data_IF_571579377142
#
_entry.id   IF_571579377142
#
_cell.length_a   1.000
_cell.length_b   1.000
_cell.length_c   1.000
_cell.angle_alpha   90.00
_cell.angle_beta   90.00
_cell.angle_gamma   90.00
#
_symmetry.space_group_name_H-M   'P 1'
#
loop_
_entity.id
_entity.type
_entity.pdbx_description
1 polymer ?
#
# COMPACT_ATOMS: atom_id res chain seq x y z
N UNK A 1 1.25 15.07 10.85
CA UNK A 1 1.00 14.82 11.77
C UNK A 1 -0.38 14.28 12.58
N UNK A 2 -1.47 15.76 11.83
CA UNK A 2 -2.68 15.14 12.57
C UNK A 2 -2.93 13.66 12.43
N UNK A 3 -3.02 12.91 11.70
CA UNK A 3 -3.17 11.62 10.51
C UNK A 3 -2.16 10.84 12.13
N UNK A 4 -0.77 10.80 12.22
CA UNK A 4 -0.33 9.91 12.75
C UNK A 4 -1.19 10.38 14.68
N UNK A 5 -0.94 11.47 14.93
CA UNK A 5 -1.40 11.76 16.21
C UNK A 5 -3.09 10.93 16.52
N UNK A 6 -3.51 10.97 15.36
CA UNK A 6 -5.10 10.68 15.83
C UNK A 6 -4.97 8.91 15.60
N UNK A 7 -4.31 8.11 15.05
CA UNK A 7 -3.83 7.03 14.81
C UNK A 7 -2.91 6.24 16.17
N UNK A 8 -2.47 7.53 16.85
CA UNK A 8 -2.20 7.03 18.56
C UNK A 8 -3.02 7.24 19.29
N UNK A 9 -3.78 8.40 19.09
CA UNK A 9 -4.75 8.61 20.15
C UNK A 9 -5.93 7.17 20.18
N UNK A 10 -6.17 6.97 19.01
CA UNK A 10 -7.37 5.56 18.55
C UNK A 10 -6.70 5.07 19.25
N UNK A 11 -5.57 4.36 19.65
CA UNK A 11 -4.90 3.16 19.84
C UNK A 11 -4.55 3.14 21.64
N UNK A 12 -4.28 4.54 21.76
CA UNK A 12 -4.65 4.83 23.23
C UNK A 12 -5.95 4.29 24.28
N UNK A 13 -7.45 4.43 23.19
CA UNK A 13 -8.22 3.86 24.19
C UNK A 13 -8.26 2.65 23.93
N UNK A 14 -9.14 1.99 25.29
CA UNK A 14 -9.25 0.94 25.61
C UNK A 14 -10.12 -0.20 24.70
N UNK A 15 -9.19 -1.15 24.48
CA UNK A 15 -9.57 -1.79 23.26
C UNK A 15 -10.94 -2.69 23.85
N UNK A 16 -11.70 -1.97 24.00
CA UNK A 16 -13.49 -3.23 24.27
C UNK A 16 -14.10 -3.10 22.64
N UNK A 17 -14.06 -4.55 22.46
CA UNK A 17 -15.26 -4.65 21.12
C UNK A 17 -14.85 -5.76 20.39
N UNK A 18 -15.45 -6.07 19.48
CA UNK A 18 -15.12 -7.75 18.58
C UNK A 18 -13.75 -7.06 18.03
N UNK A 19 -13.17 -8.38 17.72
CA UNK A 19 -11.89 -8.17 16.92
C UNK A 19 -12.30 -7.89 15.06
N UNK A 20 -11.63 -6.88 14.72
CA UNK A 20 -11.95 -6.12 13.39
C UNK A 20 -11.52 -7.57 12.38
N UNK A 21 -12.10 -7.24 11.37
CA UNK A 21 -11.83 -8.35 10.10
C UNK A 21 -10.21 -8.30 9.38
N UNK A 22 -10.14 -6.64 9.49
CA UNK A 22 -8.61 -6.33 8.42
C UNK A 22 -7.83 -6.08 9.91
N UNK A 23 -7.81 -6.52 10.87
CA UNK A 23 -6.85 -6.49 11.72
C UNK A 23 -6.26 -7.81 12.37
N UNK A 24 -6.67 -8.95 11.22
CA UNK A 24 -6.47 -10.01 11.30
C UNK A 24 -4.56 -11.08 11.22
N UNK A 25 -4.26 -11.68 11.25
CA UNK A 25 -2.56 -11.90 11.07
C UNK A 25 -2.63 -12.17 9.61
N UNK A 26 -1.34 -11.22 8.77
CA UNK A 26 -1.29 -11.34 7.17
C UNK A 26 -1.28 -12.99 6.72
N UNK A 27 -0.89 -14.10 7.47
CA UNK A 27 -1.27 -15.37 6.73
C UNK A 27 -2.56 -15.85 6.86
N UNK A 28 -3.19 -14.93 7.55
CA UNK A 28 -4.83 -15.35 6.81
C UNK A 28 -5.33 -15.01 5.70
N UNK A 29 -4.84 -14.00 5.24
CA UNK A 29 -5.12 -13.83 3.75
C UNK A 29 -3.99 -13.97 2.56
N UNK A 30 -3.27 -15.16 3.00
CA UNK A 30 -1.74 -14.72 2.00
C UNK A 30 -2.58 -15.49 0.55
N UNK A 31 -3.19 -16.66 0.65
CA UNK A 31 -4.06 -17.58 -0.64
C UNK A 31 -4.76 -16.00 -1.70
N UNK A 32 -5.54 -14.94 -0.67
CA UNK A 32 -6.07 -14.42 -1.26
C UNK A 32 -4.85 -13.41 -2.22
N UNK A 33 -4.25 -12.59 -1.52
CA UNK A 33 -3.17 -11.73 -1.84
C UNK A 33 -2.21 -12.33 -2.93
N UNK A 34 -1.58 -13.47 -2.80
CA UNK A 34 -1.15 -14.29 -4.43
C UNK A 34 -2.02 -14.25 -5.55
N UNK A 35 -3.24 -14.89 -5.81
CA UNK A 35 -4.22 -15.20 -6.18
C UNK A 35 -4.78 -13.67 -6.99
N UNK A 36 -4.63 -12.47 -6.35
CA UNK A 36 -4.83 -11.09 -7.18
C UNK A 36 -3.94 -10.42 -7.34
N UNK A 37 -2.44 -11.13 -6.79
CA UNK A 37 -1.34 -10.52 -7.37
C UNK A 37 -1.18 -11.32 -8.96
N UNK A 38 -1.20 -12.50 -8.87
CA UNK A 38 -1.69 -13.31 -10.32
C UNK A 38 -2.37 -12.87 -11.82
N UNK A 39 -3.64 -12.43 -10.97
CA UNK A 39 -5.03 -11.52 -11.54
C UNK A 39 -4.32 -10.94 -12.33
N UNK A 40 -3.97 -9.75 -11.65
CA UNK A 40 -3.27 -8.56 -11.76
C UNK A 40 -2.23 -8.11 -12.84
N UNK A 41 -1.46 -9.99 -12.91
CA UNK A 41 -0.26 -9.76 -13.61
C UNK A 41 -1.12 -9.96 -15.13
N UNK A 42 -2.17 -10.63 -15.10
CA UNK A 42 -2.73 -10.98 -16.70
C UNK A 42 -3.70 -9.28 -17.32
N UNK A 43 -3.90 -8.39 -16.16
CA UNK A 43 -4.52 -7.51 -16.80
C UNK A 43 -4.05 -6.63 -17.96
N UNK A 44 -3.03 -6.70 -18.40
CA UNK A 44 -2.00 -5.42 -18.74
C UNK A 44 -1.73 -4.39 -18.32
N UNK A 45 -2.03 -4.23 -17.05
CA UNK A 45 -1.68 -3.08 -16.05
C UNK A 45 0.07 -3.13 -16.38
N UNK A 46 0.66 -1.65 -16.08
CA UNK A 46 1.70 -1.56 -15.68
C UNK A 46 2.46 -1.99 -14.42
N UNK A 47 2.30 -3.55 -14.07
CA UNK A 47 2.73 -3.93 -12.88
C UNK A 47 3.81 -5.01 -12.72
N UNK A 48 4.55 -5.07 -11.81
CA UNK A 48 5.62 -5.81 -11.24
C UNK A 48 5.16 -6.43 -9.95
N UNK A 49 4.88 -7.77 -10.50
CA UNK A 49 4.02 -8.79 -9.65
C UNK A 49 5.40 -9.71 -9.02
N UNK A 50 6.57 -9.83 -9.48
CA UNK A 50 7.76 -10.28 -8.69
C UNK A 50 8.15 -9.40 -7.21
N UNK A 51 8.35 -7.95 -7.94
CA UNK A 51 8.34 -6.95 -6.79
C UNK A 51 7.17 -7.16 -5.42
N UNK A 52 6.44 -7.38 -6.24
CA UNK A 52 5.03 -7.75 -5.09
C UNK A 52 4.96 -8.46 -4.48
N UNK A 53 5.61 -9.57 -4.89
CA UNK A 53 5.42 -10.77 -3.98
C UNK A 53 6.85 -10.69 -3.19
N UNK A 54 7.53 -10.33 -3.47
CA UNK A 54 8.83 -9.66 -2.53
C UNK A 54 8.31 -8.85 -1.15
N UNK A 55 8.10 -8.00 -1.87
CA UNK A 55 7.40 -6.91 -1.07
C UNK A 55 6.08 -8.03 0.37
N UNK A 56 4.83 -8.95 -0.53
CA UNK A 56 4.75 -9.47 0.55
C UNK A 56 4.95 -10.94 1.50
N UNK A 57 5.86 -11.53 0.97
CA UNK A 57 7.11 -12.17 1.62
C UNK A 57 7.98 -11.64 2.85
N UNK A 58 8.02 -10.63 2.41
CA UNK A 58 8.95 -9.49 3.69
C UNK A 58 7.46 -9.62 5.00
N UNK A 59 6.71 -8.86 4.33
CA UNK A 59 5.48 -8.88 5.46
C UNK A 59 5.32 -10.29 5.90
N UNK A 60 5.09 -11.38 5.43
CA UNK A 60 4.97 -12.65 6.11
C UNK A 60 6.04 -12.83 7.14
N UNK A 61 7.39 -12.54 7.20
CA UNK A 61 8.31 -13.08 7.96
C UNK A 61 8.10 -12.13 9.03
N UNK A 62 8.01 -11.01 8.96
CA UNK A 62 7.72 -10.08 9.94
C UNK A 62 6.72 -10.70 11.04
N UNK A 63 7.50 -10.63 12.60
CA UNK A 63 7.06 -11.24 13.99
C UNK A 63 5.27 -10.83 13.94
N UNK A 64 5.19 -12.00 14.33
CA UNK A 64 3.23 -11.68 14.24
C UNK A 64 3.16 -10.61 15.60
N UNK A 65 1.96 -10.13 15.83
CA UNK A 65 2.01 -9.33 16.86
C UNK A 65 1.54 -10.10 17.94
N UNK A 66 1.98 -10.00 18.82
CA UNK A 66 2.21 -10.54 20.47
C UNK A 66 1.54 -9.69 21.42
N UNK A 67 1.67 -8.49 21.54
CA UNK A 67 1.23 -7.23 22.54
C UNK A 67 -0.25 -7.15 22.52
N UNK A 68 -0.56 -6.24 23.72
CA UNK A 68 -2.13 -6.14 23.05
C UNK A 68 -3.09 -5.96 22.28
N UNK A 69 -3.84 -6.17 21.97
CA UNK A 69 -4.54 -6.00 20.85
C UNK A 69 -5.18 -4.00 20.93
N UNK A 70 -4.93 -3.53 19.80
CA UNK A 70 -4.91 -1.78 20.00
C UNK A 70 -6.33 -1.74 19.45
N UNK A 71 -7.44 -0.81 19.68
CA UNK A 71 -8.09 -0.02 19.07
C UNK A 71 -8.02 0.34 17.57
N UNK A 72 -8.60 0.13 16.67
CA UNK A 72 -8.36 0.54 15.24
C UNK A 72 -9.66 1.20 14.52
N UNK A 73 -9.50 1.74 13.12
CA UNK A 73 -10.07 2.21 12.24
C UNK A 73 -10.51 1.20 11.04
N UNK A 74 -9.32 0.44 10.76
CA UNK A 74 -9.36 -0.71 10.00
C UNK A 74 -8.79 -0.09 8.15
N UNK A 75 -9.17 0.98 8.12
CA UNK A 75 -9.48 1.26 6.49
C UNK A 75 -9.64 3.25 6.25
N UNK A 76 -8.31 3.42 7.12
CA UNK A 76 -7.40 4.34 6.72
C UNK A 76 -7.22 5.20 5.43
N UNK A 77 -8.28 4.74 3.95
CA UNK A 77 -8.47 5.15 2.84
C UNK A 77 -8.50 6.80 2.85
N UNK A 78 -7.79 7.34 1.82
CA UNK A 78 -7.78 8.74 1.68
C UNK A 78 -9.57 9.09 1.69
N UNK A 79 -10.49 8.36 1.40
CA UNK A 79 -11.53 8.59 0.60
C UNK A 79 -12.74 8.74 2.40
N UNK A 80 -12.22 8.57 3.31
CA UNK A 80 -12.35 8.77 4.82
C UNK A 80 -11.87 9.43 5.34
N UNK A 81 -11.01 10.48 5.11
CA UNK A 81 -10.00 11.57 5.41
C UNK A 81 -11.08 12.66 5.38
N UNK A 82 -11.22 13.44 6.63
CA UNK A 82 -11.30 15.07 5.92
C UNK A 82 -10.33 15.85 6.25
N UNK A 83 -10.45 16.94 4.98
CA UNK A 83 -9.03 17.89 5.19
C UNK A 83 -9.73 19.04 5.23
N UNK A 84 -9.03 20.29 6.21
CA UNK A 84 -9.33 21.22 6.13
C UNK A 84 -8.35 22.66 6.47
N UNK A 85 -7.40 22.74 5.25
CA UNK A 85 -6.59 23.89 5.17
C UNK A 85 -5.25 22.78 5.83
N UNK A 86 -5.28 22.00 4.90
CA UNK A 86 -3.89 21.10 5.00
C UNK A 86 -4.27 19.81 6.44
N UNK A 87 -5.08 20.74 7.45
CA UNK A 87 -5.02 19.85 8.56
C UNK A 87 -6.21 18.63 8.77
N UNK A 88 -6.39 17.79 9.49
CA UNK A 88 -7.23 16.64 9.34
C UNK A 88 -8.31 17.19 10.68
N UNK A 89 -9.45 17.28 9.96
CA UNK A 89 -10.54 17.94 10.63
C UNK A 89 -11.74 16.65 10.91
N UNK A 90 -11.67 15.95 10.48
CA UNK A 90 -12.71 14.20 10.34
C UNK A 90 -12.04 13.02 9.87
N UNK A 91 -12.71 11.95 10.76
CA UNK A 91 -12.49 10.64 9.80
C UNK A 91 -13.99 10.04 9.72
N UNK A 92 -14.45 9.35 8.88
CA UNK A 92 -15.30 8.81 8.31
C UNK A 92 -15.18 6.73 8.36
N UNK A 93 -16.38 6.51 8.38
CA UNK A 93 -16.62 5.29 8.14
C UNK A 93 -15.69 4.37 8.64
N UNK A 94 -16.35 4.50 10.11
CA UNK A 94 -16.17 2.99 10.96
C UNK A 94 -16.67 1.82 11.41
N UNK A 95 -16.92 0.95 9.70
CA UNK A 95 -17.82 0.21 9.65
C UNK A 95 -16.85 -1.09 9.60
N UNK A 96 -15.55 -0.91 9.15
CA UNK A 96 -14.87 -1.89 9.42
C UNK A 96 -13.53 -1.60 11.02
N UNK A 97 -14.36 -0.80 12.01
CA UNK A 97 -13.54 -0.26 13.39
C UNK A 97 -13.54 -1.38 14.68
N UNK A 98 -12.29 -2.30 15.27
CA UNK A 98 -12.85 -3.02 15.80
C UNK A 98 -11.51 -3.00 16.83
N UNK A 99 -11.24 -4.37 17.32
CA UNK A 99 -9.89 -4.69 17.87
C UNK A 99 -8.93 -5.54 16.84
N UNK A 100 -7.62 -5.60 17.20
CA UNK A 100 -6.86 -6.52 16.38
C UNK A 100 -5.11 -5.56 16.21
N UNK A 101 -4.53 -6.35 15.71
CA UNK A 101 -3.16 -6.05 15.08
C UNK A 101 -3.41 -4.32 14.54
N UNK A 102 -2.04 -3.47 15.19
CA UNK A 102 -2.33 -2.23 15.31
C UNK A 102 -1.84 -1.62 13.42
N UNK A 103 -0.87 -2.92 13.01
CA UNK A 103 -0.54 -2.46 11.65
C UNK A 103 -1.74 -2.20 10.07
N UNK A 104 -2.85 -2.58 10.27
CA UNK A 104 -3.69 -2.38 9.67
C UNK A 104 -3.65 -0.57 9.51
N UNK A 105 -3.96 0.21 10.87
CA UNK A 105 -3.57 1.47 10.65
C UNK A 105 -2.62 2.20 10.37
N UNK A 106 -2.14 1.72 9.75
CA UNK A 106 -0.34 2.11 9.12
C UNK A 106 -0.68 1.99 7.30
N UNK A 107 -1.29 1.19 7.35
CA UNK A 107 -1.67 1.88 5.27
C UNK A 107 -1.99 3.14 4.92
N UNK A 108 -2.48 4.53 5.62
CA UNK A 108 -1.77 5.75 5.14
C UNK A 108 -0.51 6.19 4.58
N UNK A 109 0.72 5.36 5.18
CA UNK A 109 1.77 5.71 4.83
C UNK A 109 2.22 5.05 3.24
N UNK A 110 1.56 4.22 2.84
CA UNK A 110 1.24 3.78 1.00
C UNK A 110 0.20 4.69 0.52
N UNK A 111 -0.88 4.45 0.43
CA UNK A 111 -2.23 5.08 -0.29
C UNK A 111 -2.73 6.59 0.57
N UNK A 112 -1.47 7.67 0.91
CA UNK A 112 -2.16 8.45 1.08
C UNK A 112 -0.18 9.42 1.04
N UNK A 113 0.70 9.06 1.69
CA UNK A 113 1.85 9.53 1.92
C UNK A 113 2.58 9.23 1.20
N UNK A 114 3.80 10.19 0.84
CA UNK A 114 4.77 10.14 0.03
C UNK A 114 5.84 9.73 0.95
N UNK A 115 6.97 8.94 0.28
CA UNK A 115 8.29 8.40 0.81
C UNK A 115 8.93 9.10 1.74
N UNK A 116 8.91 11.04 1.58
CA UNK A 116 9.57 11.97 2.11
C UNK A 116 8.89 12.33 3.76
N UNK A 117 7.41 11.77 4.04
CA UNK A 117 6.66 12.17 5.01
C UNK A 117 6.55 11.24 5.66
N UNK A 118 6.54 10.04 5.41
CA UNK A 118 6.39 8.35 5.21
C UNK A 118 7.09 8.23 7.10
N UNK A 119 8.51 8.07 7.08
CA UNK A 119 8.92 8.41 8.76
C UNK A 119 8.86 9.05 9.43
N UNK A 120 8.02 10.42 9.09
CA UNK A 120 7.89 11.29 10.00
C UNK A 120 6.39 10.18 10.60
N UNK A 121 6.01 9.94 9.44
CA UNK A 121 4.25 9.46 10.16
C UNK A 121 4.82 8.36 11.32
N UNK A 122 5.72 7.27 10.36
CA UNK A 122 6.55 6.07 11.15
C UNK A 122 6.21 6.59 12.62
N UNK A 123 7.26 7.59 12.81
CA UNK A 123 8.16 7.42 14.06
C UNK A 123 7.02 8.15 15.13
N UNK A 124 6.12 9.30 14.57
CA UNK A 124 4.78 9.74 15.27
C UNK A 124 3.49 8.65 16.02
N UNK A 125 3.79 7.80 15.52
CA UNK A 125 2.61 6.39 15.79
C UNK A 125 3.67 5.42 16.32
N UNK A 126 4.39 5.32 16.18
CA UNK A 126 5.22 4.37 17.02
C UNK A 126 5.15 3.08 16.61
N UNK A 127 5.56 2.76 14.63
CA UNK A 127 5.37 1.67 14.10
C UNK A 127 7.00 1.04 14.21
N UNK A 128 6.90 -0.04 15.34
CA UNK A 128 8.38 -0.91 14.91
C UNK A 128 8.65 -1.44 14.24
N UNK A 129 9.87 -2.35 13.34
CA UNK A 129 9.90 -2.79 12.27
C UNK A 129 9.06 -3.58 11.51
N UNK A 130 8.67 -4.86 12.67
CA UNK A 130 7.74 -6.04 12.85
C UNK A 130 6.68 -5.55 12.26
N UNK A 131 5.82 -4.46 12.73
CA UNK A 131 3.96 -3.59 12.37
C UNK A 131 4.63 -2.73 11.32
N UNK A 132 5.80 -2.15 11.07
CA UNK A 132 5.79 -1.70 10.17
C UNK A 132 5.67 -2.53 8.41
N UNK A 133 6.77 -3.70 8.74
CA UNK A 133 6.81 -4.41 7.65
C UNK A 133 5.23 -4.86 7.61
N UNK A 134 4.40 -5.37 8.43
CA UNK A 134 3.51 -5.83 8.35
C UNK A 134 2.00 -5.17 8.13
N UNK A 135 2.35 -3.47 8.27
CA UNK A 135 1.91 -2.57 7.43
C UNK A 135 1.34 -2.39 6.08
N UNK A 136 2.82 -2.87 5.80
CA UNK A 136 3.43 -2.38 3.72
C UNK A 136 2.73 -3.92 3.47
N UNK A 137 3.09 -4.51 4.21
CA UNK A 137 1.85 -5.81 3.46
C UNK A 137 0.64 -5.48 3.11
N UNK A 138 -0.18 -5.29 4.40
CA UNK A 138 -1.44 -4.85 4.31
C UNK A 138 -2.42 -3.80 3.33
N UNK A 139 -1.39 -2.53 2.82
CA UNK A 139 -1.29 -1.50 2.28
C UNK A 139 -0.90 -2.30 0.85
N UNK A 140 -0.13 -3.23 0.35
CA UNK A 140 -0.05 -3.95 -0.85
C UNK A 140 -1.22 -4.92 -0.95
N UNK A 141 -1.73 -5.60 0.27
CA UNK A 141 -2.46 -6.98 -0.20
C UNK A 141 -4.28 -6.11 -0.70
N UNK A 142 -4.38 -4.94 -0.31
CA UNK A 142 -5.84 -3.99 -0.42
C UNK A 142 -5.44 -3.33 -2.09
N UNK A 143 -3.90 -2.82 -2.39
CA UNK A 143 -4.15 -2.49 -3.53
C UNK A 143 -4.30 -3.42 -4.64
N UNK A 144 -3.54 -4.65 -4.75
CA UNK A 144 -3.48 -5.93 -5.20
C UNK A 144 -5.09 -6.30 -5.74
N UNK A 145 -5.44 -6.54 -4.34
CA UNK A 145 -7.43 -6.80 -3.89
C UNK A 145 -7.98 -5.97 -5.09
N UNK A 146 -8.14 -4.46 -4.38
CA UNK A 146 -8.66 -3.95 -5.39
C UNK A 146 -8.56 -3.02 -7.08
N UNK A 147 -7.30 -3.23 -7.03
CA UNK A 147 -7.27 -2.77 -8.54
C UNK A 147 -8.10 -3.28 -9.84
N UNK A 148 -7.59 -5.29 -9.65
CA UNK A 148 -8.16 -5.55 -10.61
C UNK A 148 -9.72 -5.63 -10.85
N UNK A 149 -10.41 -5.52 -9.77
CA UNK A 149 -11.83 -5.32 -8.89
C UNK A 149 -12.18 -4.05 -10.03
N UNK A 150 -11.78 -3.06 -9.44
CA UNK A 150 -12.26 -1.77 -9.79
C UNK A 150 -11.57 -0.54 -10.80
N UNK A 151 -10.86 -1.20 -11.26
CA UNK A 151 -10.04 -0.62 -12.72
C UNK A 151 -10.94 -0.01 -13.75
N UNK A 152 -12.51 -0.72 -13.92
CA UNK A 152 -13.68 -0.35 -14.68
C UNK A 152 -14.37 0.40 -14.43
N UNK A 153 -15.04 0.21 -13.19
CA UNK A 153 -15.67 0.87 -12.41
C UNK A 153 -15.73 1.87 -11.27
N UNK A 154 -14.42 1.85 -10.93
CA UNK A 154 -14.03 3.34 -9.41
C UNK A 154 -12.76 3.65 -10.04
N UNK A 155 -12.68 4.77 -10.68
CA UNK A 155 -11.44 5.08 -11.41
C UNK A 155 -10.96 5.58 -10.14
N UNK A 156 -11.29 6.13 -8.83
CA UNK A 156 -10.70 6.54 -7.61
C UNK A 156 -10.03 5.45 -7.12
N UNK A 157 -10.89 4.47 -6.82
CA UNK A 157 -9.90 3.30 -6.35
C UNK A 157 -8.83 3.05 -7.03
N UNK A 158 -9.26 3.00 -8.02
CA UNK A 158 -7.89 2.52 -9.23
C UNK A 158 -7.01 3.43 -9.01
N UNK A 159 -6.57 4.72 -8.83
CA UNK A 159 -5.43 5.46 -8.95
C UNK A 159 -5.19 5.25 -7.53
N UNK A 160 -6.13 5.33 -6.91
CA UNK A 160 -5.28 5.19 -5.04
C UNK A 160 -4.54 3.83 -5.37
N UNK A 161 -5.26 2.37 -5.96
CA UNK A 161 -4.41 1.58 -5.64
C UNK A 161 -2.89 1.49 -6.84
N UNK A 162 -3.36 1.88 -7.79
CA UNK A 162 -1.41 2.47 -8.73
C UNK A 162 -0.70 3.26 -7.97
N UNK A 163 -1.48 3.81 -7.12
CA UNK A 163 -0.40 5.14 -5.98
C UNK A 163 0.31 4.14 -5.32
N UNK A 164 -0.65 2.79 -4.52
CA UNK A 164 0.22 2.18 -3.25
C UNK A 164 1.20 1.17 -4.02
N UNK A 165 1.06 0.59 -5.12
CA UNK A 165 1.82 -0.09 -6.07
C UNK A 165 3.32 0.80 -6.38
N UNK A 166 2.52 2.23 -7.08
CA UNK A 166 4.19 2.94 -7.15
C UNK A 166 4.88 3.17 -5.99
N UNK A 167 4.33 3.56 -4.80
CA UNK A 167 4.93 3.67 -3.55
C UNK A 167 5.31 2.73 -2.95
N UNK A 168 5.43 1.38 -3.45
CA UNK A 168 5.80 -0.01 -3.00
C UNK A 168 7.03 -0.68 -4.26
N UNK A 169 6.95 0.48 -5.07
CA UNK A 169 8.47 -0.42 -6.03
C UNK A 169 7.91 -1.05 -6.59
N UNK A 170 6.59 -1.44 -7.23
CA UNK A 170 5.66 -2.77 -7.61
C UNK A 170 5.05 -2.47 -8.94
N UNK A 171 5.84 -1.00 -9.76
CA UNK A 171 5.32 -0.91 -11.00
C UNK A 171 6.94 -1.18 -11.80
N UNK A 172 6.47 -1.26 -13.42
CA UNK A 172 8.41 -1.26 -13.88
C UNK A 172 8.73 0.04 -13.98
N UNK A 173 9.99 0.08 -14.10
CA UNK A 173 10.72 1.15 -14.21
C UNK A 173 10.24 1.67 -15.47
N UNK A 174 10.45 2.90 -15.55
CA UNK A 174 10.11 3.36 -16.81
C UNK A 174 11.51 2.87 -18.08
N UNK A 175 10.38 2.52 -19.25
CA UNK A 175 11.75 1.96 -20.10
C UNK A 175 12.26 3.02 -20.79
N UNK A 176 13.85 2.67 -20.48
CA UNK A 176 14.72 3.99 -21.12
C UNK A 176 14.46 3.66 -22.31
N UNK A 177 14.42 4.74 -23.02
CA UNK A 177 14.28 5.41 -24.60
C UNK A 177 15.68 4.99 -25.21
N UNK A 178 15.82 3.88 -25.35
CA UNK A 178 17.37 3.61 -26.27
C UNK A 178 16.86 3.00 -26.91
N UNK A 179 16.60 4.18 -28.53
CA UNK A 179 16.46 3.98 -29.46
C UNK A 179 17.36 3.24 -30.34
N UNK A 180 17.27 2.64 -31.49
CA UNK A 180 18.61 2.01 -32.06
C UNK A 180 19.27 3.05 -32.61
N UNK A 181 20.42 3.07 -32.34
CA UNK A 181 21.39 3.86 -33.30
C UNK A 181 21.66 3.15 -34.82
N UNK A 182 20.57 3.78 -35.66
CA UNK A 182 20.72 3.37 -36.98
C UNK A 182 22.19 3.82 -37.23
N UNK A 183 22.44 2.62 -37.50
CA UNK A 183 23.99 3.29 -38.65
C UNK A 183 23.77 3.24 -39.66
N UNK A 184 24.13 4.62 -40.10
CA UNK A 184 24.15 5.60 -41.22
C UNK A 184 25.14 4.99 -42.41
N UNK A 185 24.71 4.10 -43.19
CA UNK A 185 25.70 3.22 -44.32
C UNK A 185 26.40 4.83 -45.21
N UNK A 186 27.31 4.53 -45.20
CA UNK A 186 28.27 5.65 -45.87
C UNK A 186 28.71 5.00 -47.51
N UNK A 187 27.75 5.04 -48.44
CA UNK A 187 27.98 4.56 -49.57
C UNK A 187 29.10 5.84 -50.36
N UNK A 188 30.08 5.23 -50.23
CA UNK A 188 31.04 5.58 -51.20
C UNK A 188 31.35 5.30 -52.67
N UNK A 189 30.96 5.73 -53.42
CA UNK A 189 30.93 5.29 -55.04
C UNK A 189 32.30 6.08 -55.27
N UNK A 190 32.71 5.05 -56.15
CA UNK A 190 33.93 5.67 -57.10
C UNK A 190 34.77 4.29 -57.84
N UNK A 191 34.01 4.36 -59.47
CA UNK A 191 34.61 3.83 -60.64
C UNK A 191 34.72 4.64 -61.45
N UNK A 192 35.34 4.17 -62.38
CA UNK A 192 36.59 3.50 -63.08
C UNK A 192 37.95 3.90 -62.74
#
# INVERSE_FOLDING_TARGET
LDLAEFVRALRAQPADGPPTRRGKPLPDVDTATRRAIEELRGTGEPFDAEAALAVWAEALEAPQWTGPPCRLHGDLMPSNLLLRDGRLTGVLDWATAGVGDPAIDLIPAWNLLTADTRGTFRDTVGGDDATWARGRGRALSMAVIQLPYYRHTNPVIAANARYVLTELGCRPAPRSATGPRGSSGRASNTNP
#
